data_IF_188034513141
#
_entry.id   IF_188034513141
#
_cell.length_a   1.000
_cell.length_b   1.000
_cell.length_c   1.000
_cell.angle_alpha   90.00
_cell.angle_beta   90.00
_cell.angle_gamma   90.00
#
_symmetry.space_group_name_H-M   'P 1'
#
loop_
_entity.id
_entity.type
_entity.pdbx_description
1 polymer ?
#
# COMPACT_ATOMS: atom_id res chain seq x y z
N UNK A 1 -0.47 -2.42 15.23
CA UNK A 1 -1.26 -3.76 15.15
C UNK A 1 -1.56 -4.46 16.65
N UNK A 2 -1.09 -4.02 17.46
CA UNK A 2 -1.77 -3.99 18.59
C UNK A 2 -2.80 -3.43 19.29
N UNK A 3 -3.38 -2.36 18.68
CA UNK A 3 -4.44 -1.95 18.73
C UNK A 3 -5.51 -3.03 17.77
N UNK A 4 -4.89 -3.49 16.65
CA UNK A 4 -6.54 -4.28 16.01
C UNK A 4 -5.96 -5.64 16.59
N UNK A 5 -5.57 -6.35 17.46
CA UNK A 5 -5.55 -7.50 18.08
C UNK A 5 -6.65 -7.32 18.78
N UNK A 6 -5.99 -5.83 20.28
CA UNK A 6 -6.52 -6.08 20.68
C UNK A 6 -8.21 -5.55 20.61
N UNK A 7 -8.84 -5.26 19.45
CA UNK A 7 -10.13 -4.49 18.44
C UNK A 7 -10.51 -5.66 18.21
N UNK A 8 -9.67 -6.78 17.57
CA UNK A 8 -9.91 -8.39 17.14
C UNK A 8 -10.61 -9.06 18.42
N UNK A 9 -9.87 -8.79 19.62
CA UNK A 9 -9.81 -10.08 20.49
C UNK A 9 -11.39 -9.42 21.44
N UNK A 10 -11.87 -8.13 21.68
CA UNK A 10 -13.01 -7.71 22.33
C UNK A 10 -14.29 -7.72 21.33
N UNK A 11 -14.10 -8.26 19.99
CA UNK A 11 -14.77 -8.05 19.26
C UNK A 11 -15.43 -9.40 18.88
N UNK A 12 -14.60 -10.47 19.42
CA UNK A 12 -15.48 -12.04 19.43
C UNK A 12 -15.83 -12.42 20.76
N UNK A 13 -15.23 -11.84 21.55
CA UNK A 13 -15.64 -11.68 23.20
C UNK A 13 -16.93 -11.39 23.05
N UNK A 14 -17.60 -10.87 22.50
CA UNK A 14 -18.97 -10.01 22.63
C UNK A 14 -19.78 -11.50 22.41
N UNK A 15 -19.56 -12.22 21.53
CA UNK A 15 -20.33 -12.67 20.53
C UNK A 15 -20.12 -14.46 21.31
N UNK A 16 -19.54 -14.24 22.12
CA UNK A 16 -18.85 -15.78 23.34
C UNK A 16 -19.79 -15.93 24.71
N UNK A 17 -19.62 -14.62 24.87
CA UNK A 17 -20.33 -13.89 26.37
C UNK A 17 -21.85 -13.98 26.39
N UNK A 18 -22.44 -14.14 25.06
CA UNK A 18 -23.97 -13.59 25.02
C UNK A 18 -23.99 -15.65 24.18
N UNK A 19 -23.31 -16.06 23.85
CA UNK A 19 -23.27 -17.63 23.60
C UNK A 19 -23.31 -18.77 25.06
N UNK A 20 -22.46 -18.02 26.29
CA UNK A 20 -22.41 -18.64 27.54
C UNK A 20 -24.21 -18.15 28.15
N UNK A 21 -25.06 -17.04 27.62
CA UNK A 21 -25.57 -16.55 28.46
C UNK A 21 -27.24 -17.30 28.48
N UNK A 22 -27.25 -17.93 26.83
CA UNK A 22 -28.62 -18.44 26.47
C UNK A 22 -28.03 -19.55 25.42
N UNK A 23 -28.34 -21.07 26.02
CA UNK A 23 -28.26 -21.92 25.55
C UNK A 23 -29.53 -22.42 24.90
N UNK A 24 -29.64 -21.80 23.53
CA UNK A 24 -30.86 -22.00 22.55
C UNK A 24 -30.34 -22.57 21.53
N UNK A 25 -30.64 -23.57 20.90
CA UNK A 25 -29.71 -24.50 19.32
C UNK A 25 -30.10 -23.28 18.56
N UNK A 26 -31.32 -22.47 18.15
CA UNK A 26 -31.53 -21.70 17.48
C UNK A 26 -30.03 -20.66 17.17
N UNK A 27 -30.02 -19.91 18.75
CA UNK A 27 -28.83 -18.93 19.14
C UNK A 27 -27.28 -19.68 18.89
N UNK A 28 -27.12 -20.88 19.18
CA UNK A 28 -25.97 -21.14 18.81
C UNK A 28 -25.66 -21.40 17.01
N UNK A 29 -26.93 -21.46 16.41
CA UNK A 29 -26.65 -22.39 14.84
C UNK A 29 -26.57 -20.72 14.30
N UNK A 30 -26.92 -19.73 14.40
CA UNK A 30 -26.48 -18.12 13.99
C UNK A 30 -25.31 -17.72 14.58
N UNK A 31 -24.81 -18.22 15.68
CA UNK A 31 -23.16 -17.48 16.27
C UNK A 31 -22.25 -18.59 15.36
N UNK A 32 -22.34 -19.98 15.17
CA UNK A 32 -21.72 -20.79 14.55
C UNK A 32 -21.49 -20.50 13.01
N UNK A 33 -22.86 -20.09 12.46
CA UNK A 33 -22.47 -19.38 11.29
C UNK A 33 -22.00 -18.49 11.20
N UNK A 34 -22.41 -17.07 11.14
CA UNK A 34 -21.47 -15.94 11.69
C UNK A 34 -19.70 -16.06 12.13
N UNK A 35 -19.26 -16.90 12.63
CA UNK A 35 -18.12 -17.39 13.15
C UNK A 35 -17.50 -18.34 11.82
N UNK A 36 -18.45 -19.49 11.23
CA UNK A 36 -17.92 -20.02 10.15
C UNK A 36 -17.71 -19.09 9.11
N UNK A 37 -18.53 -18.26 8.26
CA UNK A 37 -18.88 -17.04 7.91
C UNK A 37 -17.00 -15.79 7.91
N UNK A 38 -17.03 -15.72 9.13
CA UNK A 38 -15.48 -15.13 9.33
C UNK A 38 -14.63 -15.83 9.04
N UNK A 39 -14.56 -17.03 9.59
CA UNK A 39 -13.44 -17.98 9.56
C UNK A 39 -13.13 -17.69 7.99
N UNK A 40 -14.10 -18.10 6.89
CA UNK A 40 -13.89 -18.40 5.46
C UNK A 40 -13.36 -17.88 4.82
N UNK A 41 -14.15 -15.89 5.36
CA UNK A 41 -14.15 -14.82 4.68
C UNK A 41 -12.63 -14.13 4.68
N UNK A 42 -12.37 -14.11 6.00
CA UNK A 42 -11.65 -13.22 6.92
C UNK A 42 -10.46 -13.90 6.95
N UNK A 43 -10.16 -15.14 7.77
CA UNK A 43 -8.99 -15.68 7.92
C UNK A 43 -8.15 -15.34 6.77
N UNK A 44 -8.34 -16.34 5.33
CA UNK A 44 -7.56 -16.05 4.32
C UNK A 44 -7.25 -14.67 3.76
N UNK A 45 -7.96 -13.96 3.67
CA UNK A 45 -7.61 -12.68 3.88
C UNK A 45 -6.94 -12.11 4.66
N UNK A 46 -6.28 -12.19 5.85
CA UNK A 46 -5.64 -11.94 7.27
C UNK A 46 -4.50 -12.61 6.38
N UNK A 47 -4.52 -14.09 6.45
CA UNK A 47 -3.46 -14.91 6.22
C UNK A 47 -2.20 -14.53 4.77
N UNK A 48 -3.12 -14.18 3.49
CA UNK A 48 -2.41 -13.80 2.86
C UNK A 48 -2.56 -12.23 2.15
N UNK A 49 -3.04 -11.26 2.68
CA UNK A 49 -2.79 -9.46 3.06
C UNK A 49 -1.98 -9.27 3.74
N UNK A 50 -1.16 -10.15 4.17
CA UNK A 50 -0.53 -9.32 5.36
C UNK A 50 0.54 -7.85 5.03
N UNK A 51 0.26 -6.99 4.07
CA UNK A 51 0.69 -5.96 3.42
C UNK A 51 -0.61 -5.30 2.59
N UNK A 52 -0.67 -4.32 2.74
CA UNK A 52 -1.46 -3.51 1.85
C UNK A 52 -2.56 -2.58 2.40
N UNK A 53 -2.37 -1.44 2.80
CA UNK A 53 -2.75 0.20 3.18
C UNK A 53 -3.11 0.63 2.09
N UNK A 54 -3.75 -0.04 0.63
CA UNK A 54 -4.29 0.24 -0.40
C UNK A 54 -5.50 0.31 -0.57
N UNK A 55 -6.86 1.18 -1.46
CA UNK A 55 -7.90 0.16 -1.35
C UNK A 55 -8.45 -0.62 -2.93
N UNK A 56 -7.82 -1.00 -2.97
CA UNK A 56 -7.89 -2.56 -3.73
C UNK A 56 -8.05 -3.87 -2.67
N UNK A 57 -7.65 -3.45 -1.31
CA UNK A 57 -8.17 -4.66 -0.22
C UNK A 57 -9.64 -4.23 0.04
N UNK A 58 -10.28 -2.92 -0.06
CA UNK A 58 -11.62 -2.64 0.91
C UNK A 58 -12.49 -3.71 -0.29
N UNK A 59 -12.31 -4.39 -1.69
CA UNK A 59 -13.67 -5.41 -2.21
C UNK A 59 -13.84 -6.67 -1.08
N UNK A 60 -12.43 -7.50 -1.04
CA UNK A 60 -12.37 -8.42 -0.46
C UNK A 60 -12.41 -8.18 0.99
N UNK A 61 -12.24 -7.20 1.78
CA UNK A 61 -12.99 -6.84 3.11
C UNK A 61 -14.81 -7.05 3.05
N UNK A 62 -15.11 -6.67 2.78
CA UNK A 62 -16.64 -6.03 2.05
C UNK A 62 -17.37 -7.98 2.34
N UNK A 63 -16.87 -8.84 1.82
CA UNK A 63 -17.93 -9.99 2.12
C UNK A 63 -17.06 -10.55 3.59
N UNK A 64 -16.12 -10.09 4.08
CA UNK A 64 -15.51 -10.79 5.30
C UNK A 64 -16.36 -9.78 6.32
N UNK A 65 -16.63 -8.35 5.76
CA UNK A 65 -17.33 -7.81 6.88
C UNK A 65 -18.84 -7.72 7.01
N UNK A 66 -19.64 -8.28 6.29
CA UNK A 66 -20.62 -8.98 6.11
C UNK A 66 -21.13 -9.60 7.72
N UNK A 67 -20.01 -10.97 7.69
CA UNK A 67 -20.32 -11.86 8.80
C UNK A 67 -19.81 -11.18 10.07
N UNK A 68 -18.86 -10.11 10.31
CA UNK A 68 -18.45 -9.66 11.05
C UNK A 68 -19.71 -8.88 12.35
N UNK A 69 -20.09 -7.58 11.10
CA UNK A 69 -21.05 -6.80 11.44
C UNK A 69 -22.46 -7.59 11.99
N UNK A 70 -22.71 -9.10 11.38
CA UNK A 70 -23.77 -9.62 11.69
C UNK A 70 -23.34 -10.21 12.94
N UNK A 71 -22.37 -10.48 13.21
CA UNK A 71 -21.59 -11.21 14.35
C UNK A 71 -21.91 -10.32 15.74
N UNK A 72 -21.71 -9.47 15.43
CA UNK A 72 -21.69 -8.38 16.47
C UNK A 72 -22.47 -7.83 16.95
N UNK A 73 -24.02 -7.44 15.32
CA UNK A 73 -25.49 -7.24 15.72
C UNK A 73 -26.06 -7.96 16.28
N UNK A 74 -25.94 -9.22 16.39
CA UNK A 74 -26.51 -10.53 17.21
C UNK A 74 -25.69 -10.66 18.63
N UNK A 75 -24.62 -10.44 18.90
CA UNK A 75 -23.97 -10.49 20.03
C UNK A 75 -24.53 -9.46 21.09
N UNK A 76 -24.91 -8.09 20.41
CA UNK A 76 -25.75 -6.75 21.00
C UNK A 76 -27.03 -7.06 21.20
N UNK A 77 -27.91 -8.04 20.63
CA UNK A 77 -29.17 -8.41 20.49
C UNK A 77 -29.39 -9.23 21.55
N UNK A 78 -28.21 -9.73 21.76
CA UNK A 78 -28.13 -10.98 23.19
C UNK A 78 -28.38 -10.07 24.85
N UNK A 79 -27.88 -8.88 24.74
CA UNK A 79 -27.35 -7.93 26.01
C UNK A 79 -29.27 -7.83 26.24
N UNK A 80 -29.78 -7.98 27.69
CA UNK A 80 -30.95 -8.13 28.65
C UNK A 80 -31.64 -6.69 28.28
N UNK A 81 -30.28 -5.70 28.99
CA UNK A 81 -30.72 -4.29 29.25
C UNK A 81 -30.92 -3.48 27.50
N UNK A 82 -31.79 -2.98 27.69
CA UNK A 82 -31.81 -1.64 26.83
C UNK A 82 -31.22 -0.68 26.43
N UNK A 83 -30.42 -0.19 28.12
CA UNK A 83 -29.84 0.83 27.98
C UNK A 83 -28.09 0.36 27.21
N UNK A 84 -28.12 -0.90 28.26
CA UNK A 84 -26.16 -1.68 27.70
C UNK A 84 -26.52 -1.59 26.07
N UNK A 85 -27.13 -2.04 25.48
CA UNK A 85 -27.56 -2.41 24.12
C UNK A 85 -27.00 -0.54 23.19
N UNK A 86 -27.60 0.00 23.68
CA UNK A 86 -27.74 1.57 23.15
C UNK A 86 -26.14 1.84 23.36
N UNK A 87 -25.64 2.12 24.58
CA UNK A 87 -24.29 2.06 25.02
C UNK A 87 -23.08 1.55 24.15
N UNK A 88 -23.59 0.19 23.84
CA UNK A 88 -22.67 -0.53 23.20
C UNK A 88 -22.46 -0.23 21.60
N UNK A 89 -23.55 0.07 21.10
CA UNK A 89 -23.98 0.51 19.82
C UNK A 89 -23.24 1.78 19.41
N UNK A 90 -23.75 2.52 20.62
CA UNK A 90 -23.08 4.14 20.10
C UNK A 90 -21.87 4.03 20.86
N UNK A 91 -20.99 3.64 21.11
CA UNK A 91 -19.44 2.91 21.42
C UNK A 91 -18.75 2.31 20.21
N UNK A 92 -19.22 1.36 20.00
CA UNK A 92 -18.94 0.90 18.28
C UNK A 92 -18.81 1.86 17.18
N UNK A 93 -20.08 3.15 17.05
CA UNK A 93 -20.19 4.01 15.76
C UNK A 93 -19.07 5.09 16.09
N UNK A 94 -19.51 5.46 17.36
CA UNK A 94 -18.11 6.91 17.98
C UNK A 94 -16.82 5.69 17.35
N UNK A 95 -16.42 4.61 18.03
CA UNK A 95 -15.20 3.78 17.38
C UNK A 95 -14.79 4.09 16.26
N UNK A 96 -15.73 3.37 15.24
CA UNK A 96 -15.87 3.42 14.03
C UNK A 96 -15.54 4.78 13.16
N UNK A 97 -15.95 5.81 13.64
CA UNK A 97 -16.33 6.97 13.06
C UNK A 97 -14.60 7.62 13.30
N UNK A 98 -14.11 7.33 14.62
CA UNK A 98 -12.72 7.45 14.92
C UNK A 98 -11.98 7.29 14.15
N UNK A 99 -11.95 5.67 14.14
CA UNK A 99 -10.87 4.95 13.43
C UNK A 99 -11.04 5.19 11.50
N UNK A 100 -11.67 5.58 11.23
CA UNK A 100 -12.36 5.77 9.76
C UNK A 100 -11.66 7.24 9.41
N UNK A 101 -11.99 8.54 10.57
CA UNK A 101 -11.52 9.71 10.40
C UNK A 101 -9.54 9.83 10.70
N UNK A 102 -9.57 8.74 10.97
CA UNK A 102 -7.56 8.73 11.29
C UNK A 102 -7.23 7.91 9.64
N UNK A 103 -7.79 7.12 9.54
CA UNK A 103 -7.55 6.39 8.47
C UNK A 103 -7.51 6.96 7.24
N UNK A 104 -8.91 8.27 7.20
CA UNK A 104 -9.16 8.55 6.22
C UNK A 104 -8.34 10.03 5.65
N UNK A 105 -7.91 10.65 7.53
CA UNK A 105 -7.00 11.49 7.45
C UNK A 105 -5.12 11.63 6.93
N UNK A 106 -5.18 10.16 7.33
CA UNK A 106 -3.48 9.29 6.94
C UNK A 106 -4.05 9.07 6.07
N UNK A 107 -4.73 9.00 4.80
CA UNK A 107 -4.77 8.59 3.57
C UNK A 107 -5.03 9.64 2.48
N UNK A 108 -5.27 11.02 3.35
CA UNK A 108 -5.50 12.19 2.30
C UNK A 108 -4.70 12.72 1.83
N UNK A 109 -2.97 12.44 3.23
CA UNK A 109 -1.97 13.01 2.64
C UNK A 109 -1.10 12.05 1.19
N UNK A 110 -1.48 10.48 1.50
CA UNK A 110 -1.43 9.84 0.03
C UNK A 110 -2.14 10.20 -0.83
N UNK A 111 -3.63 11.11 -0.82
CA UNK A 111 -3.99 11.17 -1.93
C UNK A 111 -3.70 13.09 -2.20
N UNK A 112 -2.71 13.58 -1.79
CA UNK A 112 -2.90 14.29 -1.92
C UNK A 112 -2.30 15.34 -3.67
N UNK A 113 -3.51 15.33 -4.20
CA UNK A 113 -3.42 15.99 -5.47
C UNK A 113 -2.13 16.86 -5.39
N UNK A 114 -1.59 17.81 -4.81
CA UNK A 114 -1.21 19.00 -4.81
C UNK A 114 0.33 17.93 -5.06
N UNK A 115 0.57 17.81 -4.11
CA UNK A 115 1.95 16.78 -3.75
C UNK A 115 2.25 16.03 -4.94
N UNK A 116 1.20 14.99 -5.56
CA UNK A 116 1.44 14.15 -6.97
C UNK A 116 1.41 15.14 -7.66
N UNK A 117 0.61 16.54 -8.07
CA UNK A 117 0.58 17.11 -9.58
C UNK A 117 2.03 17.87 -9.34
N UNK A 118 2.35 18.08 -8.18
CA UNK A 118 3.97 18.80 -8.05
C UNK A 118 5.25 17.78 -8.50
N UNK A 119 5.14 16.80 -8.02
CA UNK A 119 5.97 15.56 -8.57
C UNK A 119 5.80 15.11 -10.18
N UNK A 120 4.55 15.16 -10.46
CA UNK A 120 4.14 14.61 -11.88
C UNK A 120 5.07 15.82 -12.84
N UNK A 121 4.44 16.82 -12.40
CA UNK A 121 5.23 18.40 -13.00
C UNK A 121 6.33 18.46 -12.88
N UNK A 122 7.26 17.89 -12.02
CA UNK A 122 8.64 18.05 -11.99
C UNK A 122 9.16 16.26 -12.90
N UNK A 123 8.94 15.49 -12.85
CA UNK A 123 9.53 14.55 -13.56
C UNK A 123 8.76 14.74 -15.13
N UNK A 124 7.72 15.42 -15.38
CA UNK A 124 7.42 15.77 -16.86
C UNK A 124 8.24 17.24 -17.69
N UNK A 125 9.19 17.53 -16.85
CA UNK A 125 10.22 18.83 -16.82
C UNK A 125 11.87 18.40 -17.51
N UNK A 126 12.33 17.37 -15.63
CA UNK A 126 13.29 16.72 -15.51
C UNK A 126 13.48 15.41 -16.50
N UNK A 127 12.86 14.63 -16.61
CA UNK A 127 12.95 13.69 -17.18
C UNK A 127 12.89 13.86 -18.89
N UNK A 128 13.72 13.26 -19.81
CA UNK A 128 13.83 13.41 -21.35
C UNK A 128 12.60 12.86 -22.31
N UNK A 129 12.52 13.32 -23.68
CA UNK A 129 11.83 12.84 -24.61
C UNK A 129 13.06 12.21 -25.50
N UNK A 130 12.91 11.29 -25.80
CA UNK A 130 11.83 10.04 -25.35
C UNK A 130 12.50 9.10 -24.34
N UNK A 131 11.33 8.60 -24.08
CA UNK A 131 11.41 8.01 -22.43
C UNK A 131 12.57 6.91 -23.24
N UNK A 132 13.74 6.61 -22.40
CA UNK A 132 14.49 5.50 -22.40
C UNK A 132 14.18 4.60 -21.01
N UNK A 133 14.78 3.76 -21.08
CA UNK A 133 15.03 2.82 -19.82
C UNK A 133 15.26 3.80 -18.71
N UNK A 134 14.51 4.58 -17.68
CA UNK A 134 14.86 5.16 -16.57
C UNK A 134 14.64 4.50 -15.95
N UNK A 135 15.35 4.98 -14.63
CA UNK A 135 15.47 4.41 -13.21
C UNK A 135 14.42 6.12 -12.55
N UNK A 136 13.58 5.41 -11.81
CA UNK A 136 13.05 6.63 -11.29
C UNK A 136 12.86 6.86 -9.58
N UNK A 137 13.58 7.34 -8.77
CA UNK A 137 13.33 7.43 -7.14
C UNK A 137 12.82 8.06 -6.74
N UNK A 138 11.68 8.14 -5.41
CA UNK A 138 11.17 8.85 -4.91
C UNK A 138 12.18 8.57 -3.34
N UNK A 139 12.46 9.42 -2.82
CA UNK A 139 12.88 9.54 -1.36
C UNK A 139 12.48 10.04 -0.62
N UNK A 140 12.83 10.53 0.66
CA UNK A 140 12.42 11.48 2.11
C UNK A 140 11.58 10.88 2.79
N UNK A 141 11.33 11.75 4.15
CA UNK A 141 10.64 11.40 5.28
C UNK A 141 9.08 11.70 4.72
N UNK A 142 8.90 12.54 4.12
CA UNK A 142 6.97 12.51 3.38
C UNK A 142 6.16 11.26 3.84
N UNK A 143 5.38 11.17 4.83
CA UNK A 143 4.50 10.04 5.09
C UNK A 143 4.17 9.32 3.82
N UNK A 144 3.72 10.28 2.52
CA UNK A 144 3.27 9.77 1.08
C UNK A 144 4.24 8.87 0.12
N UNK A 145 5.97 8.98 0.74
CA UNK A 145 6.71 8.40 -0.36
C UNK A 145 6.07 6.82 -0.51
N UNK A 146 6.40 6.12 0.56
CA UNK A 146 6.17 5.12 0.37
C UNK A 146 4.62 4.15 -0.65
N UNK A 147 3.61 5.40 -0.67
CA UNK A 147 2.53 5.17 -1.53
C UNK A 147 2.06 5.66 -2.42
N UNK A 148 2.72 6.70 -2.64
CA UNK A 148 2.74 7.98 -4.11
C UNK A 148 2.81 7.10 -5.47
N UNK A 149 3.85 6.64 -5.58
CA UNK A 149 4.45 6.52 -6.79
C UNK A 149 4.68 4.83 -7.66
N UNK A 150 4.92 4.10 -6.84
CA UNK A 150 4.93 2.49 -7.54
C UNK A 150 3.58 2.01 -7.96
N UNK A 151 2.47 2.66 -7.54
CA UNK A 151 1.55 2.36 -7.67
C UNK A 151 0.24 3.78 -8.72
N UNK A 152 0.55 4.46 -8.24
CA UNK A 152 -0.87 5.78 -9.24
C UNK A 152 0.24 6.60 -10.25
N UNK A 153 1.27 6.74 -10.22
CA UNK A 153 1.99 7.37 -11.03
C UNK A 153 2.30 6.89 -12.45
N UNK A 154 2.69 5.68 -12.60
CA UNK A 154 3.66 4.88 -13.27
C UNK A 154 2.59 4.81 -14.66
N UNK A 155 1.20 4.80 -14.80
CA UNK A 155 0.33 4.37 -15.45
C UNK A 155 0.05 6.10 -16.51
N UNK A 156 -0.43 7.22 -15.65
CA UNK A 156 -0.30 7.91 -15.88
C UNK A 156 0.75 9.10 -16.78
N UNK A 157 2.14 8.79 -16.00
CA UNK A 157 3.57 9.16 -16.99
C UNK A 157 3.84 8.09 -18.44
N UNK A 158 3.34 7.31 -17.96
CA UNK A 158 3.52 6.08 -19.40
C UNK A 158 2.86 6.83 -20.68
N UNK A 159 1.21 6.75 -20.05
CA UNK A 159 0.14 7.34 -21.01
C UNK A 159 0.61 8.71 -21.32
N UNK A 160 0.79 10.12 -20.68
CA UNK A 160 1.31 11.26 -21.10
C UNK A 160 2.55 11.22 -22.09
N UNK A 161 3.19 10.14 -22.19
CA UNK A 161 4.07 9.92 -22.81
C UNK A 161 4.22 9.33 -24.87
N UNK A 162 3.27 9.00 -24.15
CA UNK A 162 2.80 7.90 -25.26
C UNK A 162 3.71 6.63 -25.87
N UNK A 163 4.13 6.01 -24.45
CA UNK A 163 4.93 4.74 -24.46
C UNK A 163 4.19 3.68 -24.57
N UNK A 164 4.13 2.95 -25.81
CA UNK A 164 3.52 2.05 -26.28
C UNK A 164 3.50 0.35 -26.03
N UNK A 165 4.98 0.00 -25.53
CA UNK A 165 4.92 -1.42 -25.40
C UNK A 165 5.23 -0.90 -23.76
N UNK A 166 5.47 -2.30 -23.45
CA UNK A 166 5.37 -2.70 -21.69
C UNK A 166 6.45 -2.59 -21.09
N UNK A 167 7.63 -3.28 -22.47
CA UNK A 167 9.05 -3.41 -21.88
C UNK A 167 10.05 -2.28 -21.82
N UNK A 168 9.14 -0.74 -22.60
CA UNK A 168 9.78 0.51 -22.37
C UNK A 168 8.90 1.48 -20.93
N UNK A 169 8.22 0.89 -19.99
CA UNK A 169 7.73 1.29 -19.23
C UNK A 169 9.31 1.74 -18.22
N UNK A 170 9.22 2.61 -17.72
CA UNK A 170 9.94 3.55 -16.34
C UNK A 170 10.24 2.13 -15.34
N UNK A 171 11.27 1.98 -14.60
CA UNK A 171 11.40 1.27 -13.35
C UNK A 171 11.34 2.27 -12.29
N UNK A 172 10.52 1.96 -11.63
CA UNK A 172 10.39 2.66 -10.08
C UNK A 172 10.96 1.75 -8.72
N UNK A 173 11.71 2.51 -8.53
CA UNK A 173 12.28 2.02 -7.25
C UNK A 173 12.20 2.79 -5.92
N UNK A 174 12.08 2.25 -4.49
CA UNK A 174 12.30 2.64 -3.57
C UNK A 174 13.47 2.86 -2.70
N UNK A 175 14.34 1.64 -3.04
CA UNK A 175 16.00 1.97 -2.19
C UNK A 175 16.86 1.84 -3.20
N UNK A 176 18.30 2.02 -2.86
CA UNK A 176 19.59 2.36 -3.61
C UNK A 176 19.36 0.81 -3.95
N UNK A 177 19.70 -0.17 -2.98
CA UNK A 177 19.63 -1.36 -3.40
C UNK A 177 18.57 -2.20 -4.23
N UNK A 178 17.96 -1.64 -4.34
CA UNK A 178 16.50 -2.15 -5.52
C UNK A 178 17.38 -1.46 -6.64
N UNK A 179 17.63 -0.18 -6.91
CA UNK A 179 18.50 0.22 -7.96
C UNK A 179 19.50 -0.51 -8.70
N UNK A 180 20.84 -0.69 -7.70
CA UNK A 180 21.57 -1.42 -8.03
C UNK A 180 21.30 -2.37 -8.32
N UNK A 181 20.29 -3.66 -7.95
CA UNK A 181 19.81 -5.01 -8.50
C UNK A 181 19.26 -4.64 -9.59
N UNK A 182 19.11 -3.80 -9.96
CA UNK A 182 18.49 -3.47 -11.52
C UNK A 182 19.67 -3.15 -12.70
N UNK A 183 20.17 -2.35 -11.81
CA UNK A 183 21.56 -1.54 -12.95
C UNK A 183 22.53 -2.68 -12.94
N UNK A 184 22.81 -3.89 -12.10
CA UNK A 184 23.35 -5.12 -12.24
C UNK A 184 23.30 -6.15 -12.85
N UNK A 185 21.90 -6.30 -13.16
CA UNK A 185 21.44 -7.03 -13.95
C UNK A 185 20.96 -7.96 -12.91
N UNK A 186 20.64 -7.76 -11.50
CA UNK A 186 20.25 -9.19 -10.51
C UNK A 186 18.70 -9.18 -10.62
N UNK A 187 18.09 -8.55 -10.94
CA UNK A 187 16.46 -8.64 -10.99
C UNK A 187 16.12 -8.38 -12.32
N UNK A 188 15.25 -9.79 -12.52
CA UNK A 188 14.71 -9.86 -14.07
C UNK A 188 12.96 -9.38 -14.57
N UNK A 189 12.66 -9.05 -13.38
CA UNK A 189 11.31 -8.03 -13.04
C UNK A 189 10.86 -7.18 -12.43
N UNK A 190 10.03 -5.97 -13.07
CA UNK A 190 10.03 -4.87 -12.27
C UNK A 190 8.67 -5.05 -12.49
N UNK A 191 7.59 -3.88 -11.06
CA UNK A 191 6.56 -3.89 -11.33
C UNK A 191 6.12 -3.10 -11.68
N UNK A 192 4.98 -3.02 -12.71
CA UNK A 192 4.67 -1.79 -13.71
C UNK A 192 3.45 -1.87 -14.11
N UNK A 193 2.33 -0.63 -13.90
CA UNK A 193 0.63 -1.11 -14.05
C UNK A 193 0.26 -2.44 -13.96
N UNK A 194 0.54 -2.83 -12.14
CA UNK A 194 -0.06 -3.74 -11.87
C UNK A 194 0.33 -5.26 -12.25
N UNK A 195 1.34 -5.23 -13.10
CA UNK A 195 1.83 -6.75 -13.50
C UNK A 195 3.57 -6.76 -13.36
N UNK A 196 4.36 -7.62 -13.47
CA UNK A 196 5.42 -8.32 -13.11
C UNK A 196 5.62 -8.05 -14.82
N UNK A 197 6.65 -7.26 -14.98
CA UNK A 197 7.27 -6.95 -16.93
C UNK A 197 8.85 -7.26 -16.70
N UNK A 198 9.20 -7.84 -17.37
CA UNK A 198 10.50 -8.41 -17.83
C UNK A 198 11.59 -7.16 -18.08
N UNK A 199 12.62 -7.55 -17.78
CA UNK A 199 13.89 -6.32 -17.85
C UNK A 199 14.88 -6.99 -18.31
N UNK A 200 15.31 -6.57 -19.42
CA UNK A 200 16.07 -7.09 -20.51
C UNK A 200 17.39 -7.56 -20.08
N UNK A 201 18.35 -8.38 -19.93
CA UNK A 201 19.65 -8.13 -19.56
C UNK A 201 20.51 -8.59 -20.42
N UNK A 202 21.63 -7.18 -20.90
CA UNK A 202 22.12 -6.54 -19.86
C UNK A 202 20.79 -4.88 -19.72
N UNK A 203 19.91 -4.73 -18.78
CA UNK A 203 18.98 -3.53 -18.68
C UNK A 203 19.66 -2.02 -19.61
N UNK A 204 18.55 -1.49 -20.50
CA UNK A 204 19.21 -0.22 -20.58
C UNK A 204 18.60 0.48 -20.05
N UNK A 205 19.26 0.82 -18.37
CA UNK A 205 18.97 2.18 -17.81
C UNK A 205 20.20 3.17 -18.34
N UNK A 206 19.54 4.44 -18.75
CA UNK A 206 20.22 5.16 -19.70
C UNK A 206 20.59 6.33 -18.31
N UNK A 207 20.04 6.24 -17.42
CA UNK A 207 20.03 7.36 -16.21
C UNK A 207 18.98 7.10 -15.29
N UNK A 208 19.21 7.55 -14.37
CA UNK A 208 18.60 7.66 -12.69
C UNK A 208 18.03 8.89 -12.24
N UNK A 209 16.74 9.42 -11.90
CA UNK A 209 16.31 10.49 -11.76
C UNK A 209 15.70 10.54 -10.46
N UNK A 210 15.67 10.75 -9.36
CA UNK A 210 15.72 10.88 -8.12
C UNK A 210 15.23 12.28 -7.25
N UNK A 211 14.09 12.20 -6.53
CA UNK A 211 12.89 12.96 -6.16
C UNK A 211 13.07 13.03 -4.41
N UNK A 212 13.48 13.68 -3.36
CA UNK A 212 13.60 14.05 -1.99
C UNK A 212 12.01 14.95 -1.90
N UNK A 213 11.43 14.31 -0.91
CA UNK A 213 10.27 14.75 -0.95
C UNK A 213 10.52 15.12 0.38
N UNK A 214 10.59 15.86 1.26
CA UNK A 214 10.14 16.80 3.28
C UNK A 214 9.21 16.19 3.17
N UNK A 215 9.57 16.25 4.64
CA UNK A 215 8.10 16.25 5.83
C UNK A 215 7.07 17.41 5.30
N UNK A 216 7.54 18.48 5.00
CA UNK A 216 6.38 19.84 4.35
C UNK A 216 5.84 19.49 2.95
N UNK A 217 6.12 18.57 2.19
CA UNK A 217 5.90 18.43 1.45
C UNK A 217 6.76 18.85 -0.07
N UNK A 218 7.72 19.44 0.22
CA UNK A 218 8.95 20.19 -0.68
C UNK A 218 9.37 19.37 -1.13
N UNK A 219 9.82 19.39 -2.20
CA UNK A 219 10.16 18.34 -3.32
C UNK A 219 11.86 19.04 -4.34
N UNK A 220 13.04 18.56 -3.96
CA UNK A 220 13.91 18.76 -4.23
C UNK A 220 15.13 17.47 -5.14
N UNK A 221 15.47 18.28 -6.06
CA UNK A 221 16.27 17.05 -7.05
C UNK A 221 17.03 16.58 -6.66
N UNK A 222 17.06 15.37 -5.99
CA UNK A 222 18.70 14.55 -5.43
C UNK A 222 19.62 13.73 -6.59
N UNK A 223 19.62 13.98 -7.64
CA UNK A 223 19.93 13.29 -9.36
C UNK A 223 21.43 12.96 -8.90
N UNK A 224 21.86 13.84 -8.82
CA UNK A 224 23.59 13.77 -8.47
C UNK A 224 23.78 12.68 -7.21
N UNK A 225 23.54 13.48 -5.90
CA UNK A 225 24.01 12.66 -4.99
C UNK A 225 23.10 10.91 -5.03
N UNK A 226 22.25 10.84 -5.43
CA UNK A 226 21.60 9.14 -5.39
C UNK A 226 22.42 8.47 -6.71
N UNK A 227 22.77 9.39 -7.69
CA UNK A 227 24.10 8.90 -8.75
C UNK A 227 25.29 8.48 -8.01
N UNK A 228 25.64 9.43 -7.35
CA UNK A 228 27.17 8.99 -6.57
C UNK A 228 27.02 7.78 -5.39
N UNK A 229 25.68 7.55 -4.91
CA UNK A 229 25.48 6.71 -3.61
C UNK A 229 25.52 5.61 -4.68
N UNK A 230 25.13 5.42 -5.55
CA UNK A 230 24.44 4.06 -6.70
C UNK A 230 26.26 3.89 -7.29
N UNK A 231 26.59 4.64 -7.92
CA UNK A 231 28.22 4.44 -8.39
C UNK A 231 29.00 3.31 -7.44
N UNK A 232 29.02 4.20 -5.92
CA UNK A 232 29.82 3.82 -4.83
C UNK A 232 29.12 2.40 -4.38
N UNK A 233 28.44 1.96 -4.39
CA UNK A 233 27.45 0.85 -4.38
C UNK A 233 27.81 -0.46 -4.87
N UNK A 234 28.03 -0.06 -6.41
CA UNK A 234 27.97 -0.76 -8.01
C UNK A 234 29.30 -1.12 -7.43
N UNK A 235 30.29 -0.06 -7.33
CA UNK A 235 32.09 -0.93 -6.73
C UNK A 235 31.88 -1.29 -6.51
N UNK A 236 31.16 -1.57 -4.69
CA UNK A 236 31.80 -2.19 -3.84
C UNK A 236 31.11 -3.58 -4.42
N UNK A 237 30.30 -3.88 -4.65
CA UNK A 237 29.45 -5.05 -5.04
C UNK A 237 30.29 -5.71 -6.22
N UNK A 238 31.04 -5.33 -7.46
CA UNK A 238 32.10 -5.53 -8.36
C UNK A 238 30.64 -6.19 -9.84
N UNK A 239 29.55 -5.40 -9.94
CA UNK A 239 28.95 -5.81 -10.63
C UNK A 239 29.29 -6.30 -12.34
N UNK A 240 29.38 -7.01 -12.81
CA UNK A 240 29.69 -7.28 -14.20
C UNK A 240 28.91 -6.47 -15.02
N UNK A 241 27.91 -6.17 -15.14
CA UNK A 241 26.83 -5.35 -15.90
C UNK A 241 27.02 -3.14 -15.03
N UNK A 242 28.00 -2.63 -15.79
CA UNK A 242 27.68 -1.54 -15.14
C UNK A 242 27.68 -0.50 -16.32
N UNK A 243 26.63 0.64 -15.89
CA UNK A 243 26.05 1.16 -17.23
C UNK A 243 26.58 2.53 -16.42
N UNK A 244 27.52 3.50 -17.45
CA UNK A 244 28.20 4.53 -17.44
C UNK A 244 26.90 5.79 -16.81
N UNK A 245 26.92 6.05 -15.98
CA UNK A 245 25.33 7.32 -15.50
C UNK A 245 26.04 8.42 -15.88
N UNK A 246 25.69 9.14 -16.88
CA UNK A 246 25.83 10.43 -17.34
C UNK A 246 25.64 11.42 -16.42
N UNK A 247 26.57 12.75 -15.94
CA UNK A 247 26.24 13.94 -15.54
C UNK A 247 25.59 14.72 -16.47
N UNK A 248 24.20 15.10 -16.40
CA UNK A 248 23.07 16.09 -16.57
C UNK A 248 24.20 17.49 -17.35
#
# INVERSE_FOLDING_TARGET
IVSGIAGGIALVSIPILGYFRKKNKENVTVVLFLLLWVLLFYVPNWIFTLQLTVGFTNRYTVLSGVGLVGLMAYGISLLSTRWVRIIVLSGLVIFFWIQNHYILSVNQEFRSLSLHNQLYARMQREVPKPFKQYLLMITGDHPAVPYSLLYNMQVPLVMSRNIPQRSQFPIFVDTIDRAVSYICGKTTMHSAAWQFIPVPIPPEIKDVFAWNVHSDGTIESVHEEIRSQIQQKIQNEGCEYVIPLKPL
#
